data_IF_873312159984
#
_entry.id   IF_873312159984
#
_cell.length_a   1.000
_cell.length_b   1.000
_cell.length_c   1.000
_cell.angle_alpha   90.00
_cell.angle_beta   90.00
_cell.angle_gamma   90.00
#
_symmetry.space_group_name_H-M   'P 1'
#
loop_
_entity.id
_entity.type
_entity.pdbx_description
1 polymer ?
#
# COMPACT_ATOMS: atom_id res chain seq x y z
N UNK A 1 -16.10 -34.29 -59.28
CA UNK A 1 -14.82 -33.99 -58.35
C UNK A 1 -14.82 -33.46 -57.54
N UNK A 2 -15.97 -33.62 -56.70
CA UNK A 2 -16.92 -32.60 -55.78
C UNK A 2 -16.49 -32.77 -53.72
N UNK A 3 -16.46 -34.36 -53.87
CA UNK A 3 -16.31 -34.48 -52.30
C UNK A 3 -15.00 -34.28 -51.35
N UNK A 4 -13.81 -34.00 -52.33
CA UNK A 4 -12.52 -33.25 -51.79
C UNK A 4 -12.29 -31.84 -51.76
N UNK A 5 -12.78 -30.98 -52.30
CA UNK A 5 -13.28 -29.47 -52.51
C UNK A 5 -14.13 -29.48 -50.77
N UNK A 6 -15.05 -30.21 -50.87
CA UNK A 6 -16.38 -29.46 -49.64
C UNK A 6 -15.19 -29.98 -48.22
N UNK A 7 -14.21 -31.30 -48.26
CA UNK A 7 -13.42 -31.65 -46.95
C UNK A 7 -12.77 -30.91 -46.84
N UNK A 8 -11.86 -30.48 -47.96
CA UNK A 8 -10.71 -28.91 -47.98
C UNK A 8 -11.14 -27.92 -47.36
N UNK A 9 -12.61 -26.94 -47.68
CA UNK A 9 -12.65 -26.09 -47.20
C UNK A 9 -13.57 -26.61 -45.74
N UNK A 10 -14.30 -27.45 -45.08
CA UNK A 10 -14.27 -28.06 -43.91
C UNK A 10 -13.47 -27.74 -42.91
N UNK A 11 -12.16 -28.34 -43.36
CA UNK A 11 -10.51 -28.46 -43.02
C UNK A 11 -10.36 -26.88 -42.30
N UNK A 12 -10.62 -26.03 -43.68
CA UNK A 12 -10.20 -24.65 -43.50
C UNK A 12 -10.87 -23.65 -42.26
N UNK A 13 -12.55 -24.44 -42.50
CA UNK A 13 -13.88 -23.93 -41.57
C UNK A 13 -13.17 -24.06 -40.14
N UNK A 14 -12.80 -25.28 -39.65
CA UNK A 14 -12.33 -25.40 -38.12
C UNK A 14 -11.37 -25.34 -37.93
N UNK A 15 -9.87 -24.93 -38.71
CA UNK A 15 -8.81 -24.09 -38.59
C UNK A 15 -8.89 -22.66 -38.35
N UNK A 16 -9.80 -22.00 -39.17
CA UNK A 16 -10.12 -20.40 -39.24
C UNK A 16 -11.16 -20.50 -37.94
N UNK A 17 -11.91 -21.27 -37.11
CA UNK A 17 -12.79 -20.90 -36.61
C UNK A 17 -11.97 -21.12 -35.10
N UNK A 18 -10.66 -21.78 -34.93
CA UNK A 18 -10.09 -22.27 -33.64
C UNK A 18 -9.32 -21.09 -33.78
N UNK A 19 -8.40 -20.45 -34.90
CA UNK A 19 -7.27 -19.21 -35.00
C UNK A 19 -8.38 -18.00 -34.40
N UNK A 20 -9.67 -17.75 -35.02
CA UNK A 20 -10.57 -16.86 -34.87
C UNK A 20 -10.64 -16.40 -32.81
N UNK A 21 -11.16 -17.81 -32.60
CA UNK A 21 -11.54 -18.04 -31.10
C UNK A 21 -10.08 -17.68 -30.43
N UNK A 22 -8.97 -18.11 -30.62
CA UNK A 22 -7.92 -17.94 -29.82
C UNK A 22 -7.56 -16.25 -29.78
N UNK A 23 -7.32 -16.05 -30.86
CA UNK A 23 -7.44 -14.28 -31.33
C UNK A 23 -8.19 -13.66 -30.53
N UNK A 24 -9.15 -13.57 -30.84
CA UNK A 24 -9.90 -13.03 -30.45
C UNK A 24 -10.55 -12.89 -28.44
N UNK A 25 -10.29 -14.20 -27.83
CA UNK A 25 -9.78 -13.87 -26.31
C UNK A 25 -8.30 -13.47 -25.85
N UNK A 26 -7.64 -13.75 -26.97
CA UNK A 26 -6.04 -12.96 -26.25
C UNK A 26 -6.22 -11.14 -26.67
N UNK A 27 -7.14 -10.44 -27.47
CA UNK A 27 -7.41 -9.52 -27.62
C UNK A 27 -8.40 -9.09 -26.80
N UNK A 28 -9.40 -9.34 -26.18
CA UNK A 28 -10.21 -9.62 -25.19
C UNK A 28 -9.59 -9.23 -23.81
N UNK A 29 -8.55 -10.28 -23.33
CA UNK A 29 -7.69 -10.16 -22.12
C UNK A 29 -6.80 -9.40 -22.06
N UNK A 30 -5.99 -8.54 -23.17
CA UNK A 30 -5.34 -7.57 -23.45
C UNK A 30 -5.92 -6.60 -23.16
N UNK A 31 -7.00 -6.51 -23.35
CA UNK A 31 -8.16 -4.79 -23.30
C UNK A 31 -7.76 -4.89 -21.65
N UNK A 32 -8.40 -6.12 -20.79
CA UNK A 32 -8.89 -5.99 -19.76
C UNK A 32 -8.04 -6.19 -18.51
N UNK A 33 -6.71 -6.51 -19.22
CA UNK A 33 -5.50 -6.78 -18.30
C UNK A 33 -5.40 -5.68 -17.31
N UNK A 34 -5.11 -3.83 -18.63
CA UNK A 34 -4.56 -2.91 -17.78
C UNK A 34 -5.43 -2.27 -16.77
N UNK A 35 -6.74 -2.62 -16.54
CA UNK A 35 -7.84 -2.81 -15.77
C UNK A 35 -7.35 -3.13 -14.44
N UNK A 36 -7.32 -4.64 -14.81
CA UNK A 36 -7.15 -5.45 -13.59
C UNK A 36 -5.76 -5.11 -12.61
N UNK A 37 -4.76 -4.37 -13.05
CA UNK A 37 -3.45 -4.24 -12.67
C UNK A 37 -4.00 -3.15 -12.24
N UNK A 38 -3.94 -2.37 -12.98
CA UNK A 38 -4.42 -0.70 -11.88
C UNK A 38 -4.98 -0.89 -10.87
N UNK A 39 -5.96 -2.03 -10.85
CA UNK A 39 -6.98 -1.99 -9.70
C UNK A 39 -6.20 -2.55 -8.48
N UNK A 40 -5.57 -3.48 -8.93
CA UNK A 40 -4.39 -4.23 -8.02
C UNK A 40 -3.12 -3.20 -7.41
N UNK A 41 -2.71 -2.24 -8.20
CA UNK A 41 -2.28 -1.17 -7.74
C UNK A 41 -2.81 -0.19 -7.17
N UNK A 42 -3.59 0.23 -7.24
CA UNK A 42 -4.11 1.39 -6.32
C UNK A 42 -4.62 0.74 -5.34
N UNK A 43 -5.00 -0.57 -5.26
CA UNK A 43 -5.74 -1.45 -3.68
C UNK A 43 -4.54 -1.25 -2.40
N UNK A 44 -2.85 -1.90 -3.65
CA UNK A 44 -1.75 -2.12 -2.74
C UNK A 44 -1.27 -0.80 -2.22
N UNK A 45 -1.04 0.05 -2.90
CA UNK A 45 -0.54 1.53 -2.56
C UNK A 45 -1.91 2.29 -1.75
N UNK A 46 -3.06 1.51 -1.32
CA UNK A 46 -4.20 2.19 -0.26
C UNK A 46 -3.63 1.45 0.70
N UNK A 47 -3.06 0.27 0.92
CA UNK A 47 -2.61 -1.14 2.11
C UNK A 47 -1.47 0.20 2.39
N UNK A 48 -0.61 0.42 1.66
CA UNK A 48 0.86 0.93 2.03
C UNK A 48 0.51 2.20 2.41
N UNK A 49 -0.45 3.03 2.20
CA UNK A 49 -0.82 4.32 2.43
C UNK A 49 -1.35 4.56 4.02
N UNK A 50 -2.31 3.47 4.33
CA UNK A 50 -2.81 3.43 5.37
C UNK A 50 -1.39 2.57 6.37
N UNK A 51 -0.91 1.77 6.58
CA UNK A 51 -0.07 1.69 6.95
C UNK A 51 1.52 2.73 7.30
N UNK A 52 1.20 3.65 6.26
CA UNK A 52 2.40 4.50 6.49
C UNK A 52 1.11 5.97 7.76
N UNK A 53 0.22 5.72 7.18
CA UNK A 53 -0.47 6.53 8.17
C UNK A 53 -0.23 6.62 9.89
N UNK A 54 -0.86 4.68 10.11
CA UNK A 54 -0.16 4.95 11.29
C UNK A 54 0.97 5.22 11.49
N UNK A 55 2.20 4.89 11.15
CA UNK A 55 3.15 5.20 11.28
C UNK A 55 3.96 6.72 11.36
N UNK A 56 3.39 7.16 11.03
CA UNK A 56 3.31 8.84 10.69
C UNK A 56 2.34 9.45 12.04
N UNK A 57 1.43 8.56 12.60
CA UNK A 57 0.76 9.08 13.87
C UNK A 57 1.71 8.76 15.15
N UNK A 58 2.46 7.04 14.97
CA UNK A 58 3.55 6.70 15.94
C UNK A 58 4.31 7.57 15.86
N UNK A 59 5.16 8.34 15.28
CA UNK A 59 6.04 9.37 14.92
C UNK A 59 5.76 10.45 15.76
N UNK A 60 4.27 11.18 15.39
CA UNK A 60 3.71 12.43 15.82
C UNK A 60 3.62 12.56 17.14
N UNK A 61 3.21 11.48 17.97
CA UNK A 61 2.81 10.92 19.39
C UNK A 61 4.23 10.79 19.87
N UNK A 62 5.16 9.93 19.74
CA UNK A 62 6.46 10.16 20.39
C UNK A 62 7.49 11.29 19.94
N UNK A 63 7.09 12.33 18.71
CA UNK A 63 7.59 13.71 19.01
C UNK A 63 6.94 14.82 19.95
N UNK A 64 5.37 14.54 20.22
CA UNK A 64 4.96 15.54 21.50
C UNK A 64 5.47 14.81 22.60
N UNK A 65 6.15 13.77 22.82
CA UNK A 65 6.23 13.85 23.95
C UNK A 65 7.84 13.81 24.47
N UNK A 66 8.51 13.89 23.35
CA UNK A 66 10.08 14.37 23.44
C UNK A 66 9.79 15.50 23.72
N UNK A 67 9.28 16.46 22.65
CA UNK A 67 9.10 17.98 22.63
C UNK A 67 8.83 18.87 24.29
N UNK A 68 7.60 17.38 25.16
CA UNK A 68 7.63 17.73 26.36
C UNK A 68 8.86 17.37 27.37
N UNK A 69 9.30 16.41 26.99
CA UNK A 69 10.93 16.47 27.57
C UNK A 69 11.68 17.11 27.45
N UNK A 70 11.47 17.78 26.53
CA UNK A 70 13.28 18.70 25.97
C UNK A 70 12.64 20.34 26.45
N UNK A 71 11.18 20.56 26.59
CA UNK A 71 10.97 21.56 27.18
C UNK A 71 11.09 21.67 28.60
N UNK A 72 10.65 20.57 29.31
CA UNK A 72 10.93 20.60 30.51
C UNK A 72 12.67 20.74 30.98
N UNK A 73 13.59 20.41 30.49
CA UNK A 73 14.66 20.22 30.29
C UNK A 73 15.26 21.96 30.17
N UNK A 74 14.86 22.28 29.19
CA UNK A 74 14.88 23.44 28.85
C UNK A 74 14.76 24.59 30.03
N UNK A 75 13.45 24.20 30.80
CA UNK A 75 13.17 25.00 31.71
C UNK A 75 13.93 24.94 32.83
N UNK A 76 14.30 23.80 33.39
CA UNK A 76 14.92 23.76 34.61
C UNK A 76 16.38 23.77 34.09
N UNK A 77 17.38 24.05 32.88
CA UNK A 77 18.61 24.51 32.85
C UNK A 77 18.19 26.13 32.89
N UNK A 78 17.52 26.55 32.51
CA UNK A 78 17.11 27.93 32.33
C UNK A 78 16.84 28.42 33.80
N UNK A 79 16.52 27.92 34.54
CA UNK A 79 15.42 28.25 36.14
C UNK A 79 16.06 27.83 37.00
N UNK A 80 17.03 26.86 36.99
CA UNK A 80 17.76 25.72 37.56
C UNK A 80 17.24 25.10 39.10
N UNK A 81 15.78 25.37 39.26
CA UNK A 81 15.05 24.99 40.38
C UNK A 81 14.20 24.10 40.24
N UNK A 82 13.41 24.00 38.78
CA UNK A 82 12.24 23.21 39.03
C UNK A 82 12.26 21.77 38.52
N UNK A 83 13.10 20.96 39.39
CA UNK A 83 13.17 19.62 39.63
C UNK A 83 11.91 18.87 39.60
N UNK A 84 11.00 19.16 39.62
CA UNK A 84 9.51 18.10 39.76
C UNK A 84 8.81 18.28 38.59
N UNK A 85 8.85 19.82 37.66
CA UNK A 85 8.19 19.76 35.75
C UNK A 85 9.62 18.71 35.37
N UNK A 86 10.67 18.11 35.56
CA UNK A 86 11.84 17.02 35.05
C UNK A 86 11.01 15.93 35.41
N UNK A 87 10.89 16.04 36.83
CA UNK A 87 10.48 14.52 37.63
C UNK A 87 8.94 13.73 36.45
N UNK A 88 7.89 14.71 36.37
CA UNK A 88 6.71 14.53 36.07
C UNK A 88 7.14 14.56 34.20
N UNK A 89 7.79 15.28 33.47
CA UNK A 89 8.35 14.87 31.97
C UNK A 89 9.11 13.62 32.40
N UNK A 90 9.76 12.94 33.04
CA UNK A 90 10.55 11.94 32.70
C UNK A 90 9.46 10.80 33.15
N UNK A 91 8.47 10.88 34.11
CA UNK A 91 7.06 9.93 34.66
C UNK A 91 6.27 9.76 32.90
N UNK A 92 5.59 10.97 32.26
CA UNK A 92 5.66 10.97 31.09
C UNK A 92 6.11 9.82 30.10
N UNK A 93 7.08 10.17 29.70
CA UNK A 93 8.55 9.24 29.23
C UNK A 93 8.22 8.26 29.42
N UNK A 94 8.84 7.48 30.82
CA UNK A 94 8.44 6.21 31.18
C UNK A 94 7.42 5.61 30.97
N UNK A 95 6.03 6.13 31.25
CA UNK A 95 5.12 5.73 30.60
C UNK A 95 4.60 5.63 29.54
N UNK A 96 4.96 6.53 28.34
CA UNK A 96 4.66 6.39 27.29
C UNK A 96 5.84 5.07 26.55
N UNK A 97 6.74 4.79 26.66
CA UNK A 97 7.53 3.63 26.39
C UNK A 97 7.15 2.33 27.12
N UNK A 98 6.43 2.39 28.14
CA UNK A 98 6.00 1.15 28.59
C UNK A 98 4.46 0.42 28.58
N UNK A 99 3.57 1.93 28.18
CA UNK A 99 2.54 1.49 27.65
C UNK A 99 2.71 0.80 25.99
N UNK A 100 3.76 0.79 25.21
CA UNK A 100 4.22 0.78 23.92
C UNK A 100 4.26 -0.87 24.01
#
# INVERSE_FOLDING_TARGET
MDGIGVAFHAILAIMGGIATIGGGTAVLMRWLNPYRKMRQSVTRHGELLDRDQHRLDDIDEYNRVMGGCMLALLHHEITGNDVKKLEDAKAKLQEYLLSR
#
